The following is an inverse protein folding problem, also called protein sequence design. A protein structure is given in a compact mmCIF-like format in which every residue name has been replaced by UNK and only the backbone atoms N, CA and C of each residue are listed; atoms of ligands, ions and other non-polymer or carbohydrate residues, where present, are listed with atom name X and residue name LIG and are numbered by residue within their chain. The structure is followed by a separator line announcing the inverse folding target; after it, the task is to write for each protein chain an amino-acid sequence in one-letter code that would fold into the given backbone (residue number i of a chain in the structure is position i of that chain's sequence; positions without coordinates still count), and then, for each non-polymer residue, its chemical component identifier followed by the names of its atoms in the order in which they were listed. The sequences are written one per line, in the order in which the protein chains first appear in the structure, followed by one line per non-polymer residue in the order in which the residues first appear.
data_IF_460470262864
#
_entry.id   IF_460470262864
#
_cell.length_a   1.000
_cell.length_b   1.000
_cell.length_c   1.000
_cell.angle_alpha   90.00
_cell.angle_beta   90.00
_cell.angle_gamma   90.00
#
_symmetry.space_group_name_H-M   'P 1'
#
loop_
_entity.id
_entity.type
_entity.pdbx_description
1 polymer ?
#
# COMPACT_ATOMS: atom_id res chain seq x y z
N UNK A 1 -13.18 21.60 27.97
CA UNK A 1 -13.25 19.90 27.60
C UNK A 1 -12.83 19.69 26.72
N UNK A 2 -11.59 18.99 25.49
CA UNK A 2 -11.79 18.82 24.16
C UNK A 2 -12.57 17.59 23.94
N UNK A 3 -13.22 17.57 22.80
CA UNK A 3 -14.08 16.92 22.21
C UNK A 3 -13.28 15.42 21.87
N UNK A 4 -13.41 14.45 22.22
CA UNK A 4 -12.82 13.46 21.88
C UNK A 4 -13.55 12.86 20.69
N UNK A 5 -13.46 12.93 19.53
CA UNK A 5 -14.60 12.49 18.40
C UNK A 5 -13.90 10.86 18.53
N UNK A 6 -15.12 10.02 18.76
CA UNK A 6 -15.20 8.89 19.06
C UNK A 6 -15.78 8.43 17.76
N UNK A 7 -15.02 8.29 16.19
CA UNK A 7 -15.91 7.64 14.96
C UNK A 7 -15.83 6.73 15.63
N UNK A 8 -17.57 5.93 15.39
CA UNK A 8 -18.09 4.95 15.60
C UNK A 8 -16.96 3.80 15.03
N UNK A 9 -16.64 2.50 15.28
CA UNK A 9 -16.39 1.46 14.59
C UNK A 9 -17.42 0.65 13.85
N UNK A 10 -16.54 0.91 12.35
CA UNK A 10 -17.67 0.68 10.96
C UNK A 10 -17.24 -0.79 10.62
N UNK A 11 -17.52 -1.79 10.72
CA UNK A 11 -17.31 -3.32 10.63
C UNK A 11 -17.26 -3.41 9.18
N UNK A 12 -17.26 -2.10 8.10
CA UNK A 12 -17.42 -2.41 6.81
C UNK A 12 -15.98 -1.91 6.59
N UNK A 13 -15.20 -1.14 7.42
CA UNK A 13 -14.01 -0.04 7.53
C UNK A 13 -12.70 -1.39 7.46
N UNK A 14 -13.08 -2.65 7.70
CA UNK A 14 -11.96 -3.83 8.10
C UNK A 14 -11.46 -4.01 6.86
N UNK A 15 -11.72 -3.87 6.00
CA UNK A 15 -11.69 -4.69 4.49
C UNK A 15 -11.56 -3.66 3.05
N UNK A 16 -10.68 -2.62 3.76
CA UNK A 16 -10.30 -1.57 2.47
C UNK A 16 -9.01 -2.19 2.30
N UNK A 17 -8.79 -3.60 1.59
CA UNK A 17 -7.90 -2.89 0.49
C UNK A 17 -7.80 -1.79 -0.41
N UNK A 18 -6.41 -1.27 -0.38
CA UNK A 18 -5.88 -0.03 -1.27
C UNK A 18 -4.96 -0.58 -2.69
N UNK A 19 -5.13 0.05 -3.64
CA UNK A 19 -4.78 -0.31 -4.92
C UNK A 19 -3.12 0.63 -4.16
N UNK A 20 -1.88 -0.25 -5.07
CA UNK A 20 -0.78 0.92 -4.94
C UNK A 20 0.01 2.21 -5.34
N UNK A 21 -1.16 2.24 -6.54
CA UNK A 21 -1.65 3.65 -6.84
C UNK A 21 -2.16 4.56 -5.70
N UNK A 22 -2.90 4.00 -4.78
CA UNK A 22 -3.56 4.63 -3.42
C UNK A 22 -2.79 4.97 -2.49
N UNK A 23 -1.75 4.01 -1.96
CA UNK A 23 -0.74 3.83 -1.40
C UNK A 23 0.51 5.15 -1.60
N UNK A 24 0.82 4.73 -3.07
CA UNK A 24 1.73 6.17 -3.53
C UNK A 24 1.14 7.35 -3.38
N UNK A 25 -0.34 7.98 -3.17
CA UNK A 25 -0.39 9.20 -2.35
C UNK A 25 -0.42 9.26 -1.05
N UNK A 26 -0.51 8.36 -0.43
CA UNK A 26 -0.07 8.65 1.07
C UNK A 26 1.45 8.23 1.30
N UNK A 27 2.03 7.41 0.12
CA UNK A 27 3.49 7.62 0.96
C UNK A 27 4.34 7.70 -0.78
N UNK A 28 4.51 9.41 -0.79
CA UNK A 28 4.79 9.68 -2.27
C UNK A 28 6.60 9.07 -2.40
N UNK A 29 7.32 8.86 -1.25
CA UNK A 29 8.39 8.23 -1.70
C UNK A 29 8.88 7.04 -2.70
N UNK A 30 7.38 6.36 -2.80
CA UNK A 30 7.64 4.99 -3.55
C UNK A 30 7.30 5.13 -4.86
N UNK A 31 6.98 7.03 -5.58
CA UNK A 31 7.25 6.83 -6.84
C UNK A 31 8.96 6.78 -7.02
N UNK A 32 9.95 7.14 -6.37
CA UNK A 32 11.25 7.99 -6.42
C UNK A 32 11.93 6.92 -6.45
N UNK A 33 11.61 5.02 -6.49
CA UNK A 33 11.97 4.28 -6.15
C UNK A 33 12.35 2.97 -7.71
N UNK A 34 13.51 2.79 -7.58
CA UNK A 34 13.42 1.52 -9.15
C UNK A 34 13.32 0.00 -8.75
N UNK A 35 12.15 -0.16 -8.95
CA UNK A 35 11.71 -1.53 -8.89
C UNK A 35 12.31 -2.54 -9.43
N UNK A 36 13.39 -2.46 -10.03
CA UNK A 36 14.37 -3.79 -10.43
C UNK A 36 15.46 -4.02 -9.75
N UNK A 37 15.28 -2.88 -8.87
CA UNK A 37 16.36 -2.81 -7.47
C UNK A 37 16.05 -3.27 -6.51
N UNK A 38 14.98 -2.87 -6.20
CA UNK A 38 14.41 -2.96 -4.76
C UNK A 38 12.89 -3.22 -4.90
N UNK A 39 12.81 -4.39 -3.77
CA UNK A 39 11.16 -5.26 -4.11
C UNK A 39 10.15 -4.26 -3.41
N UNK A 40 8.91 -3.77 -4.04
CA UNK A 40 8.10 -3.12 -3.61
C UNK A 40 7.17 -4.28 -2.26
N UNK A 41 7.38 -5.31 -2.39
CA UNK A 41 6.62 -5.93 -0.95
C UNK A 41 7.49 -5.39 0.10
N UNK A 42 9.11 -5.43 -0.22
CA UNK A 42 10.06 -4.83 1.16
C UNK A 42 9.59 -3.84 1.40
N UNK A 43 9.63 -2.36 0.62
CA UNK A 43 9.22 -1.37 0.80
C UNK A 43 7.41 -0.92 1.47
N UNK A 44 6.41 -1.59 1.70
CA UNK A 44 5.40 -1.57 1.98
C UNK A 44 5.32 -2.63 3.31
N UNK A 45 6.04 -3.91 3.71
CA UNK A 45 5.72 -4.15 4.79
C UNK A 45 6.21 -2.82 6.12
N UNK A 46 7.67 -2.51 6.20
CA UNK A 46 7.15 -1.41 7.16
C UNK A 46 6.40 -0.37 7.72
N UNK A 47 5.71 0.02 6.04
CA UNK A 47 4.82 0.73 6.50
C UNK A 47 3.22 -0.02 6.75
N UNK A 48 3.48 -1.82 7.32
CA UNK A 48 2.06 -1.72 7.92
C UNK A 48 1.20 -2.49 6.29
N UNK A 49 1.93 -2.39 5.45
CA UNK A 49 1.19 -3.39 4.31
C UNK A 49 1.48 -4.35 3.41
N UNK A 50 0.86 -5.54 2.89
CA UNK A 50 1.00 -6.09 2.24
C UNK A 50 0.79 -6.33 0.89
N UNK A 51 1.20 -7.29 -0.13
CA UNK A 51 0.51 -7.34 -1.26
C UNK A 51 0.03 -8.39 -1.61
N UNK A 52 -1.39 -7.93 -2.21
CA UNK A 52 -2.68 -9.39 -1.80
C UNK A 52 -2.18 -9.59 -3.71
N UNK A 53 -2.17 -9.20 -4.30
CA UNK A 53 -2.01 -10.04 -5.61
C UNK A 53 -1.35 -10.94 -5.86
N UNK A 54 -1.86 -11.73 -6.82
CA UNK A 54 -1.52 -13.45 -7.13
C UNK A 54 -0.37 -12.93 -8.30
N UNK A 55 -0.29 -12.26 -9.21
CA UNK A 55 0.19 -11.71 -10.19
C UNK A 55 1.31 -10.83 -9.73
N UNK A 56 1.54 -10.32 -8.54
CA UNK A 56 2.71 -9.70 -8.07
C UNK A 56 3.90 -10.64 -8.57
N UNK A 57 5.32 -9.50 -8.67
CA UNK A 57 6.62 -10.51 -9.06
C UNK A 57 7.23 -9.26 -8.59
N UNK A 58 8.47 -10.13 -8.02
CA UNK A 58 9.43 -9.26 -7.13
C UNK A 58 10.55 -8.41 -8.70
N UNK A 59 10.74 -6.91 -8.48
CA UNK A 59 11.97 -6.81 -9.73
C UNK A 59 11.22 -6.53 -11.40
N UNK A 60 9.98 -6.62 -11.10
CA UNK A 60 9.07 -6.56 -12.44
C UNK A 60 9.27 -5.47 -13.56
N UNK A 61 9.20 -4.37 -12.52
CA UNK A 61 9.10 -3.22 -13.68
C UNK A 61 10.73 -2.08 -12.58
N UNK A 62 10.62 -1.00 -13.35
CA UNK A 62 11.85 0.11 -13.03
C UNK A 62 10.75 0.87 -12.15
N UNK A 63 9.37 1.38 -12.82
CA UNK A 63 8.34 1.89 -11.86
C UNK A 63 7.56 1.36 -11.87
N UNK A 64 7.27 2.29 -10.44
CA UNK A 64 5.63 1.57 -9.73
C UNK A 64 4.68 1.89 -10.35
N UNK A 65 4.22 2.79 -11.51
CA UNK A 65 3.15 2.90 -12.43
C UNK A 65 2.82 1.17 -13.10
N UNK A 66 3.41 0.46 -13.10
CA UNK A 66 3.52 -0.43 -13.73
C UNK A 66 2.95 -1.65 -12.69
N UNK A 67 2.72 -1.60 -11.11
CA UNK A 67 2.21 -2.04 -9.89
C UNK A 67 0.79 -1.21 -9.86
N UNK A 68 0.36 0.11 -9.95
CA UNK A 68 -0.63 0.46 -9.65
C UNK A 68 -1.88 -0.17 -9.59
N UNK A 69 -2.09 -1.04 -10.28
CA UNK A 69 -3.67 -1.49 -10.77
C UNK A 69 -3.72 -3.19 -9.28
N UNK A 70 -2.43 -3.40 -8.75
CA UNK A 70 -2.09 -4.22 -7.67
C UNK A 70 -2.46 -3.82 -6.13
N UNK A 71 -3.80 -4.46 -5.55
CA UNK A 71 -3.96 -4.55 -4.59
C UNK A 71 -3.15 -4.96 -2.93
N UNK A 72 -3.29 -4.16 -2.36
CA UNK A 72 -2.33 -4.15 -1.17
C UNK A 72 -3.18 -4.11 0.35
N UNK A 73 -3.10 -5.18 1.12
CA UNK A 73 -4.08 -4.96 2.33
C UNK A 73 -2.91 -3.93 3.64
N UNK A 74 -3.73 -3.62 4.55
CA UNK A 74 -3.25 -2.96 5.53
C UNK A 74 -2.71 -3.82 7.09
N UNK A 75 -1.90 -4.80 6.87
CA UNK A 75 -1.00 -5.23 8.03
C UNK A 75 -1.87 -4.64 9.51
N UNK A 76 -2.16 -5.45 10.25
CA UNK A 76 -3.00 -4.27 11.60
C UNK A 76 -2.33 -5.08 12.72
#
# INVERSE_FOLDING_TARGET
MKNKTKVPFNPDDFDTSITVKELTKKFPHLLDLDYKKVSLANEIIPLNYEIFSKDYKDFFSSNIEDYFDFEVDAVI
#
